data_IF_134762827951
#
_entry.id   IF_134762827951
#
_cell.length_a   1.000
_cell.length_b   1.000
_cell.length_c   1.000
_cell.angle_alpha   90.00
_cell.angle_beta   90.00
_cell.angle_gamma   90.00
#
_symmetry.space_group_name_H-M   'P 1'
#
loop_
_entity.id
_entity.type
_entity.pdbx_description
1 polymer ?
#
# COMPACT_ATOMS: atom_id res chain seq x y z
N UNK A 1 3.14 10.56 2.93
CA UNK A 1 3.76 12.67 2.38
C UNK A 1 4.15 13.23 3.04
N UNK A 2 3.87 13.89 4.23
CA UNK A 2 4.32 15.15 5.26
C UNK A 2 5.91 14.69 5.14
N UNK A 3 5.68 13.26 5.84
CA UNK A 3 7.42 12.60 6.61
C UNK A 3 7.94 12.89 5.47
N UNK A 4 8.07 12.66 4.13
CA UNK A 4 8.77 12.20 2.92
C UNK A 4 9.18 14.20 2.52
N UNK A 5 8.42 15.03 2.54
CA UNK A 5 8.92 16.38 2.64
C UNK A 5 9.65 16.86 3.65
N UNK A 6 9.83 16.42 4.77
CA UNK A 6 10.46 16.81 5.90
C UNK A 6 11.95 16.15 5.97
N UNK A 7 11.86 15.37 5.30
CA UNK A 7 13.35 14.38 5.02
C UNK A 7 14.17 14.55 3.51
N UNK A 8 13.85 15.54 3.20
CA UNK A 8 13.78 16.03 1.81
C UNK A 8 13.91 14.55 0.61
N UNK A 9 12.39 13.67 0.63
CA UNK A 9 12.37 12.96 0.33
C UNK A 9 13.32 11.82 0.20
N UNK A 10 14.48 11.97 0.93
CA UNK A 10 15.52 10.97 0.81
C UNK A 10 15.40 9.51 1.71
N UNK A 11 14.29 9.04 1.71
CA UNK A 11 13.83 7.60 2.40
C UNK A 11 12.75 7.04 1.80
N UNK A 12 12.75 5.67 2.01
CA UNK A 12 12.30 4.34 1.33
C UNK A 12 11.51 4.07 2.12
N UNK A 13 10.61 2.87 2.05
CA UNK A 13 10.03 1.94 3.04
C UNK A 13 11.31 0.83 2.96
N UNK A 14 11.69 0.75 4.47
CA UNK A 14 12.89 0.16 5.10
C UNK A 14 12.63 -1.62 4.97
N UNK A 15 11.69 -2.06 4.52
CA UNK A 15 11.25 -3.21 4.00
C UNK A 15 11.58 -3.76 2.36
N UNK A 16 11.11 -2.68 2.06
CA UNK A 16 11.23 -2.37 0.72
C UNK A 16 12.67 -2.42 -0.16
N UNK A 17 13.23 -1.83 0.94
CA UNK A 17 14.91 -1.88 0.73
C UNK A 17 15.83 -2.52 1.33
N UNK A 18 15.45 -3.63 2.42
CA UNK A 18 15.72 -4.98 2.24
C UNK A 18 15.62 -5.81 1.26
N UNK A 19 14.16 -5.83 1.11
CA UNK A 19 13.74 -6.57 -0.05
C UNK A 19 14.18 -7.02 -1.46
N UNK A 20 14.66 -5.46 -1.59
CA UNK A 20 15.34 -4.83 -2.78
C UNK A 20 17.39 -5.49 -2.84
N UNK A 21 17.60 -5.29 -1.51
CA UNK A 21 19.14 -6.23 -1.48
C UNK A 21 19.31 -7.75 -1.74
N UNK A 22 18.12 -8.33 -0.98
CA UNK A 22 18.16 -10.00 -1.32
C UNK A 22 18.67 -10.40 -2.14
N UNK A 23 19.37 -11.47 -1.84
CA UNK A 23 20.35 -12.21 -2.60
C UNK A 23 19.49 -13.82 -2.31
N UNK A 24 19.47 -14.61 -3.54
CA UNK A 24 19.53 -15.82 -3.20
C UNK A 24 19.55 -16.87 -1.99
N UNK A 25 20.58 -16.69 -1.52
CA UNK A 25 21.35 -16.93 -0.02
C UNK A 25 19.97 -16.70 1.61
N UNK A 26 19.40 -15.90 1.36
CA UNK A 26 19.07 -14.95 2.34
C UNK A 26 17.32 -15.12 2.70
N UNK A 27 17.53 -16.32 2.51
CA UNK A 27 15.83 -17.36 2.62
C UNK A 27 15.01 -16.62 3.81
N UNK A 28 15.88 -16.75 5.15
CA UNK A 28 15.04 -16.73 6.47
C UNK A 28 14.87 -15.04 6.50
N UNK A 29 15.88 -13.75 5.35
CA UNK A 29 15.09 -12.66 5.39
C UNK A 29 13.54 -12.24 4.41
N UNK A 30 14.06 -13.22 3.29
CA UNK A 30 12.48 -13.13 2.86
C UNK A 30 11.37 -13.86 3.58
N UNK A 31 11.62 -14.99 4.04
CA UNK A 31 10.16 -15.44 4.61
C UNK A 31 9.90 -14.33 6.35
N UNK A 32 10.82 -13.52 6.33
CA UNK A 32 10.17 -12.55 7.25
C UNK A 32 9.78 -11.10 6.90
N UNK A 33 10.18 -10.62 5.36
CA UNK A 33 9.71 -9.63 4.70
C UNK A 33 8.33 -10.57 4.26
N UNK A 34 8.26 -11.73 3.98
CA UNK A 34 7.02 -12.12 3.25
C UNK A 34 5.84 -11.77 4.73
N UNK A 35 6.14 -12.76 5.87
CA UNK A 35 5.58 -12.65 6.95
C UNK A 35 4.84 -10.93 7.67
N UNK A 36 5.86 -10.03 7.46
CA UNK A 36 5.70 -8.55 7.63
C UNK A 36 4.25 -8.28 6.19
N UNK A 37 5.14 -8.35 5.19
CA UNK A 37 3.51 -8.39 4.12
C UNK A 37 2.67 -8.73 4.09
N UNK A 38 2.33 -10.07 4.55
CA UNK A 38 1.22 -11.16 4.66
C UNK A 38 0.31 -10.33 5.85
N UNK A 39 1.09 -10.00 7.09
CA UNK A 39 0.50 -9.33 8.71
C UNK A 39 0.01 -7.89 8.26
N UNK A 40 0.41 -6.93 6.91
CA UNK A 40 -0.16 -5.92 6.71
C UNK A 40 -0.91 -6.02 5.69
N UNK A 41 -1.07 -7.14 4.47
CA UNK A 41 -2.13 -7.06 3.74
C UNK A 41 -3.37 -7.97 4.54
N UNK A 42 -3.20 -9.06 5.55
CA UNK A 42 -4.38 -9.34 6.17
C UNK A 42 -4.97 -8.17 7.39
N UNK A 43 -4.51 -7.06 7.40
CA UNK A 43 -5.25 -6.21 8.01
C UNK A 43 -5.76 -5.10 7.65
N UNK A 44 -4.96 -5.02 6.09
CA UNK A 44 -5.96 -4.13 5.03
C UNK A 44 -7.55 -4.88 4.61
N UNK A 45 -7.13 -6.30 4.37
CA UNK A 45 -8.32 -7.28 3.41
C UNK A 45 -8.99 -7.17 4.64
N UNK A 46 -8.39 -7.21 6.23
CA UNK A 46 -10.10 -7.34 6.82
C UNK A 46 -11.02 -6.12 7.10
N UNK A 47 -10.69 -5.44 7.14
CA UNK A 47 -10.94 -4.05 7.02
C UNK A 47 -11.89 -3.48 6.21
N UNK A 48 -11.63 -4.05 4.42
CA UNK A 48 -12.30 -4.06 3.87
C UNK A 48 -13.42 -5.20 3.85
N UNK A 49 -13.41 -5.82 4.22
CA UNK A 49 -14.44 -7.09 4.12
C UNK A 49 -15.59 -7.05 5.35
N UNK A 50 -15.06 -6.06 6.52
CA UNK A 50 -15.78 -5.60 7.52
C UNK A 50 -16.52 -4.58 7.13
N UNK A 51 -15.93 -3.63 6.06
CA UNK A 51 -16.64 -2.64 5.42
C UNK A 51 -17.84 -2.98 4.23
N UNK A 52 -17.45 -3.80 3.69
CA UNK A 52 -17.96 -4.85 2.49
C UNK A 52 -19.62 -5.15 3.22
N UNK A 53 -18.92 -6.28 4.89
CA UNK A 53 -19.85 -6.53 5.54
C UNK A 53 -21.17 -5.93 6.08
N UNK A 54 -20.82 -4.57 6.03
CA UNK A 54 -21.67 -3.43 7.27
C UNK A 54 -22.28 -2.86 5.65
N UNK A 55 -22.37 -3.44 4.58
CA UNK A 55 -22.88 -2.81 3.87
C UNK A 55 -22.18 -1.25 2.85
N UNK A 56 -21.10 -1.15 3.34
CA UNK A 56 -20.68 0.26 2.94
C UNK A 56 -19.81 0.08 1.89
N UNK A 57 -19.64 -0.93 1.10
CA UNK A 57 -18.88 -1.01 0.14
C UNK A 57 -19.57 -2.26 -0.68
N UNK A 58 -19.48 -1.82 -2.22
CA UNK A 58 -19.87 -2.53 -2.99
C UNK A 58 -20.07 -4.22 -3.05
N UNK A 59 -20.81 -4.87 -3.61
CA UNK A 59 -20.55 -6.42 -3.39
C UNK A 59 -19.60 -7.07 -4.49
N UNK A 60 -19.19 -5.82 -5.34
CA UNK A 60 -17.96 -6.50 -6.07
C UNK A 60 -16.72 -5.68 -5.50
N UNK A 61 -17.05 -5.29 -4.84
CA UNK A 61 -15.75 -4.92 -3.92
C UNK A 61 -14.96 -6.33 -3.16
N UNK A 62 -13.42 -6.42 -3.90
CA UNK A 62 -12.30 -7.06 -3.66
C UNK A 62 -11.24 -6.96 -2.44
N UNK A 63 -12.00 -7.65 -1.19
CA UNK A 63 -11.27 -6.62 0.19
C UNK A 63 -9.24 -7.37 -0.28
N UNK A 64 -9.06 -8.21 -0.45
CA UNK A 64 -7.96 -8.66 -1.07
C UNK A 64 -7.02 -7.67 -1.94
N UNK A 65 -7.58 -7.33 -3.15
CA UNK A 65 -7.38 -6.95 -4.01
C UNK A 65 -7.20 -5.39 -3.72
N UNK A 66 -7.57 -5.36 -3.13
CA UNK A 66 -7.57 -3.74 -2.65
C UNK A 66 -6.71 -3.29 -1.43
N UNK A 67 -6.73 -4.16 -1.08
CA UNK A 67 -5.15 -4.58 0.27
C UNK A 67 -3.88 -4.67 -0.58
N UNK A 68 -3.60 -5.16 -1.64
CA UNK A 68 -2.90 -4.96 -2.60
C UNK A 68 -2.36 -4.04 -3.47
N UNK A 69 -3.51 -3.58 -3.84
CA UNK A 69 -3.34 -2.20 -4.18
C UNK A 69 -2.71 -0.43 -3.74
N UNK A 70 -3.05 -1.27 -2.47
CA UNK A 70 -2.46 -0.02 -1.19
C UNK A 70 -1.10 -0.24 -1.22
N UNK A 71 -0.86 -1.78 -0.69
CA UNK A 71 0.26 -1.86 -0.84
C UNK A 71 1.52 -1.39 -1.25
N UNK A 72 1.00 -2.09 -3.00
CA UNK A 72 1.91 -1.61 -4.08
C UNK A 72 1.88 -0.32 -4.34
N UNK A 73 1.07 0.48 -4.29
CA UNK A 73 1.28 2.02 -4.49
C UNK A 73 1.61 2.52 -3.43
N UNK A 74 1.75 2.15 -2.30
CA UNK A 74 2.85 2.50 -0.82
C UNK A 74 4.20 2.11 -1.22
N UNK A 75 4.58 1.05 -1.85
CA UNK A 75 5.51 0.57 -2.03
C UNK A 75 6.41 1.23 -3.50
N UNK A 76 5.70 1.29 -4.49
CA UNK A 76 6.31 2.24 -6.20
C UNK A 76 6.42 3.30 -5.75
N UNK A 77 5.23 4.10 -5.15
CA UNK A 77 5.15 5.45 -4.31
C UNK A 77 6.48 6.01 -3.45
N UNK A 78 6.65 5.38 -2.34
CA UNK A 78 8.02 5.58 -1.83
C UNK A 78 9.11 5.37 -2.39
N UNK A 79 9.16 4.64 -3.38
CA UNK A 79 10.66 4.12 -4.32
C UNK A 79 10.53 5.67 -5.79
N UNK A 80 9.64 6.15 -6.14
CA UNK A 80 9.52 7.49 -7.00
C UNK A 80 9.48 8.26 -6.44
N UNK A 81 8.93 8.78 -5.45
CA UNK A 81 9.29 9.58 -4.19
C UNK A 81 10.74 10.09 -3.76
N UNK A 82 11.41 8.73 -3.80
CA UNK A 82 12.82 8.91 -4.00
C UNK A 82 14.04 9.29 -4.47
N UNK A 83 13.30 9.04 -5.64
CA UNK A 83 14.21 8.87 -7.11
C UNK A 83 14.20 10.61 -7.34
N UNK A 84 13.08 11.07 -7.80
CA UNK A 84 12.19 12.46 -8.07
C UNK A 84 12.50 13.18 -7.40
N UNK A 85 12.55 13.30 -6.22
CA UNK A 85 12.98 13.95 -4.71
C UNK A 85 11.55 15.04 -4.50
N UNK A 86 10.75 14.42 -5.08
CA UNK A 86 9.14 15.35 -5.44
C UNK A 86 8.58 13.87 -4.90
N UNK A 87 7.14 14.35 -4.27
CA UNK A 87 6.00 13.87 -3.66
C UNK A 87 4.59 13.47 -4.60
N UNK A 88 4.81 14.66 -5.81
CA UNK A 88 3.28 14.77 -6.19
C UNK A 88 3.20 13.90 -7.21
N UNK A 89 4.35 12.68 -7.67
CA UNK A 89 3.70 11.30 -8.34
C UNK A 89 3.40 10.50 -7.47
N UNK A 90 3.81 10.51 -6.27
CA UNK A 90 2.84 9.33 -5.32
C UNK A 90 1.67 10.26 -5.07
N UNK A 91 1.38 11.39 -4.53
CA UNK A 91 0.19 12.06 -4.32
C UNK A 91 -0.55 11.68 -5.43
N UNK A 92 -0.69 12.13 -6.97
CA UNK A 92 -1.42 11.98 -7.39
C UNK A 92 -1.80 10.12 -7.55
N UNK A 93 -0.80 9.46 -7.41
CA UNK A 93 -1.11 7.93 -7.64
C UNK A 93 -1.83 7.19 -6.40
N UNK A 94 -1.93 7.86 -5.02
CA UNK A 94 -2.51 7.56 -3.91
C UNK A 94 -4.28 8.20 -4.41
N UNK A 95 -4.37 9.56 -4.95
CA UNK A 95 -5.44 10.03 -5.45
C UNK A 95 -5.98 9.07 -6.32
N UNK A 96 -5.44 8.35 -7.21
CA UNK A 96 -6.40 7.35 -8.27
C UNK A 96 -6.57 6.61 -7.27
N UNK A 97 -5.91 5.87 -6.44
CA UNK A 97 -6.24 4.67 -5.61
C UNK A 97 -7.68 5.08 -4.41
N UNK A 98 -7.23 6.36 -3.99
CA UNK A 98 -8.63 6.87 -3.74
C UNK A 98 -9.54 6.93 -4.34
N UNK A 99 -10.06 7.46 -5.18
CA UNK A 99 -10.67 7.49 -6.39
C UNK A 99 -11.44 5.96 -6.53
N UNK A 100 -10.59 5.65 -6.75
CA UNK A 100 -11.33 3.95 -7.00
C UNK A 100 -12.12 2.95 -6.18
N UNK A 101 -11.22 3.47 -4.62
CA UNK A 101 -11.90 2.89 -3.31
C UNK A 101 -13.00 3.72 -3.05
N UNK A 102 -13.28 5.07 -3.43
CA UNK A 102 -14.52 5.85 -3.51
C UNK A 102 -15.50 5.21 -4.31
N UNK A 103 -15.47 5.04 -5.52
CA UNK A 103 -16.13 4.19 -6.24
C UNK A 103 -17.18 3.11 -6.08
N UNK A 104 -16.29 2.17 -5.62
CA UNK A 104 -17.26 1.37 -4.53
C UNK A 104 -17.51 1.50 -3.11
N UNK A 105 -17.67 2.52 -2.93
CA UNK A 105 -18.53 3.50 -1.42
C UNK A 105 -20.22 3.36 -1.81
N UNK A 106 -20.95 2.51 -0.90
CA UNK A 106 -22.11 2.79 -1.22
C UNK A 106 -22.18 3.80 -0.34
N UNK A 107 -23.30 5.05 -0.36
CA UNK A 107 -24.06 5.86 0.43
C UNK A 107 -25.50 4.74 1.60
N UNK A 108 -24.97 4.44 2.24
CA UNK A 108 -27.00 3.93 2.93
C UNK A 108 -27.40 5.13 3.05
N UNK A 109 -28.99 4.96 2.05
CA UNK A 109 -29.86 5.13 2.52
C UNK A 109 -30.53 4.67 4.11
#
# INVERSE_FOLDING_TARGET
IVFQKSVACTRSCPLGTIGNDLNEKQEIIRQDLRLFFSWAHSKLARFFAERKAAGELSQSADPDGLADLLITVMQGGMLVTKIERKTEIFERAAQQALNHIQNLRRVSR
#
